data_IF_407606800226
#
_entry.id   IF_407606800226
#
_cell.length_a   1.000
_cell.length_b   1.000
_cell.length_c   1.000
_cell.angle_alpha   90.00
_cell.angle_beta   90.00
_cell.angle_gamma   90.00
#
_symmetry.space_group_name_H-M   'P 1'
#
loop_
_entity.id
_entity.type
_entity.pdbx_description
1 polymer ?
#
# COMPACT_ATOMS: atom_id res chain seq x y z
N UNK A 1 7.66 -26.70 22.69
CA UNK A 1 6.33 -26.10 21.53
C UNK A 1 7.61 -24.52 21.16
N UNK A 2 8.15 -24.62 20.63
CA UNK A 2 9.00 -23.72 19.67
C UNK A 2 9.77 -24.54 18.23
N UNK A 3 9.93 -25.75 18.14
CA UNK A 3 9.87 -26.35 17.13
C UNK A 3 8.59 -26.77 16.05
N UNK A 4 7.55 -26.65 16.37
CA UNK A 4 6.27 -26.26 15.33
C UNK A 4 6.21 -24.88 14.96
N UNK A 5 6.49 -23.70 15.51
CA UNK A 5 6.50 -22.88 14.79
C UNK A 5 7.44 -22.48 14.05
N UNK A 6 9.03 -22.95 14.17
CA UNK A 6 9.51 -23.06 13.24
C UNK A 6 9.81 -23.68 12.08
N UNK A 7 8.78 -24.94 12.21
CA UNK A 7 8.59 -26.15 10.86
C UNK A 7 7.61 -25.15 10.20
N UNK A 8 6.66 -24.59 10.70
CA UNK A 8 5.15 -23.96 9.64
C UNK A 8 6.22 -22.72 8.87
N UNK A 9 6.76 -21.70 9.59
CA UNK A 9 7.75 -20.99 8.59
C UNK A 9 8.76 -21.52 7.79
N UNK A 10 8.85 -23.05 7.84
CA UNK A 10 9.96 -23.19 6.72
C UNK A 10 9.32 -24.23 6.04
N UNK A 11 8.04 -24.26 5.77
CA UNK A 11 7.03 -24.85 4.43
C UNK A 11 6.38 -24.14 3.69
N UNK A 12 6.58 -22.64 3.91
CA UNK A 12 6.26 -21.56 2.97
C UNK A 12 7.13 -21.40 1.92
N UNK A 13 7.81 -22.35 1.19
CA UNK A 13 7.95 -22.45 -0.14
C UNK A 13 6.72 -21.70 -1.19
N UNK A 14 6.37 -19.89 -1.27
CA UNK A 14 6.51 -19.52 -1.93
C UNK A 14 4.80 -19.99 -2.78
N UNK A 15 3.88 -20.75 -2.35
CA UNK A 15 2.75 -20.99 -3.09
C UNK A 15 1.40 -20.20 -2.98
N UNK A 16 1.41 -18.62 -2.93
CA UNK A 16 0.75 -17.88 -2.83
C UNK A 16 0.43 -17.52 -4.02
N UNK A 17 -0.92 -17.27 -4.30
CA UNK A 17 -1.07 -16.50 -6.02
C UNK A 17 -0.02 -14.94 -6.11
N UNK A 18 0.41 -15.31 -7.16
CA UNK A 18 1.33 -14.20 -7.69
C UNK A 18 0.78 -12.86 -7.43
N UNK A 19 1.52 -11.43 -6.68
CA UNK A 19 0.75 -10.22 -6.62
C UNK A 19 0.44 -9.41 -7.81
N UNK A 20 -0.39 -9.22 -8.38
CA UNK A 20 -0.72 -7.91 -9.23
C UNK A 20 0.05 -6.88 -9.11
N UNK A 21 0.28 -6.72 -10.21
CA UNK A 21 1.60 -5.87 -10.25
C UNK A 21 0.64 -4.48 -11.33
N UNK A 22 0.70 -3.42 -10.81
CA UNK A 22 0.00 -2.18 -11.68
C UNK A 22 0.73 -1.19 -11.10
N UNK A 23 0.75 0.09 -12.23
CA UNK A 23 1.03 1.39 -12.06
C UNK A 23 0.31 2.22 -11.82
N UNK A 24 -0.11 3.43 -11.40
CA UNK A 24 -0.42 4.86 -11.52
C UNK A 24 -0.18 5.71 -12.53
N UNK A 25 -0.64 6.44 -13.57
CA UNK A 25 -1.17 7.30 -14.15
C UNK A 25 -1.79 8.68 -13.37
N UNK A 26 -1.17 9.04 -12.44
CA UNK A 26 -1.68 10.71 -11.92
C UNK A 26 -1.85 12.12 -12.80
N UNK A 27 -2.70 12.41 -13.39
CA UNK A 27 -3.08 13.04 -13.92
C UNK A 27 -3.99 14.50 -13.09
N UNK A 28 -4.51 14.12 -12.08
CA UNK A 28 -5.29 15.01 -11.13
C UNK A 28 -4.25 15.87 -10.07
N UNK A 29 -2.29 14.97 -9.66
CA UNK A 29 -1.75 15.86 -9.07
C UNK A 29 -1.72 15.42 -7.98
N UNK A 30 -2.69 15.35 -6.65
CA UNK A 30 -2.72 14.52 -5.61
C UNK A 30 -3.82 13.42 -5.33
N UNK A 31 -4.41 12.91 -6.15
CA UNK A 31 -5.27 11.82 -5.84
C UNK A 31 -4.27 10.58 -5.60
N UNK A 32 -3.46 10.40 -6.43
CA UNK A 32 -2.28 9.34 -6.56
C UNK A 32 -1.96 8.97 -5.07
N UNK A 33 -1.04 10.06 -5.17
CA UNK A 33 -0.40 10.13 -3.63
C UNK A 33 -1.22 10.06 -2.49
N UNK A 34 -2.64 10.66 -2.45
CA UNK A 34 -3.63 10.36 -1.60
C UNK A 34 -3.63 9.32 -0.95
N UNK A 35 -4.36 8.20 -2.57
CA UNK A 35 -4.87 7.13 -2.57
C UNK A 35 -3.73 5.90 -2.00
N UNK A 36 -2.62 6.42 -1.95
CA UNK A 36 -1.08 5.69 -1.56
C UNK A 36 -1.35 5.78 -0.04
N UNK A 37 -1.60 6.74 0.44
CA UNK A 37 -0.55 7.21 2.15
C UNK A 37 -2.69 6.23 2.84
N UNK A 38 -3.84 6.60 1.97
CA UNK A 38 -4.93 5.84 2.61
C UNK A 38 -5.07 4.37 2.61
N UNK A 39 -4.29 4.08 1.30
CA UNK A 39 -3.32 2.55 1.34
C UNK A 39 -2.96 1.82 2.60
N UNK A 40 -1.55 2.74 2.61
CA UNK A 40 -0.54 2.23 3.55
C UNK A 40 -1.13 2.19 4.70
N UNK A 41 -2.05 3.47 5.44
CA UNK A 41 -2.75 3.76 6.41
C UNK A 41 -3.81 2.19 6.89
N UNK A 42 -4.56 2.73 5.77
CA UNK A 42 -5.20 0.52 6.17
C UNK A 42 -4.58 -0.05 6.16
N UNK A 43 -3.50 -0.49 5.48
CA UNK A 43 -2.33 -1.83 5.65
C UNK A 43 -2.03 -2.07 7.01
N UNK A 44 -1.53 -0.47 7.49
CA UNK A 44 -0.89 -0.70 8.70
C UNK A 44 -1.60 -0.84 9.91
N UNK A 45 -2.73 -0.38 9.88
CA UNK A 45 -3.90 -0.59 10.81
C UNK A 45 -4.87 -1.82 11.00
N UNK A 46 -4.74 -2.80 9.48
CA UNK A 46 -5.14 -4.47 9.52
C UNK A 46 -4.29 -4.84 10.20
N UNK A 47 -2.64 -5.33 9.92
CA UNK A 47 -1.34 -5.28 10.73
C UNK A 47 -1.23 -5.25 11.96
N UNK A 48 -1.72 -4.41 12.35
CA UNK A 48 -1.33 -3.86 13.95
C UNK A 48 -2.42 -4.81 14.53
N UNK A 49 -3.85 -4.73 13.96
CA UNK A 49 -4.99 -5.42 14.49
C UNK A 49 -5.00 -7.12 14.25
N UNK A 50 -4.31 -8.02 13.51
CA UNK A 50 -4.11 -9.11 12.77
C UNK A 50 -2.76 -9.53 14.09
N UNK A 51 -2.01 -8.82 14.13
CA UNK A 51 -0.83 -9.04 15.50
C UNK A 51 -1.16 -8.93 16.88
N UNK A 52 -2.43 -7.46 17.03
CA UNK A 52 -2.59 -7.65 19.02
C UNK A 52 -2.92 -8.47 19.60
N UNK A 53 -3.40 -9.57 18.89
CA UNK A 53 -3.41 -10.97 19.98
C UNK A 53 -1.88 -12.01 20.36
N UNK A 54 -1.33 -11.38 19.53
CA UNK A 54 0.01 -12.22 19.60
C UNK A 54 1.14 -11.51 20.29
N UNK A 55 1.90 -12.28 21.24
CA UNK A 55 2.91 -11.75 21.38
C UNK A 55 3.94 -11.50 20.85
N UNK A 56 4.47 -10.54 20.33
CA UNK A 56 5.43 -10.46 18.89
C UNK A 56 6.79 -10.50 19.66
N UNK A 57 7.61 -11.64 19.21
CA UNK A 57 9.06 -11.52 19.40
C UNK A 57 9.88 -10.12 18.89
N UNK A 58 9.53 -9.67 18.11
CA UNK A 58 9.92 -8.48 17.66
C UNK A 58 9.58 -7.11 18.20
N UNK A 59 10.78 -6.62 18.98
CA UNK A 59 10.92 -5.26 19.82
C UNK A 59 9.84 -4.36 19.18
N UNK A 60 10.39 -3.92 18.07
CA UNK A 60 9.61 -2.59 17.09
C UNK A 60 8.57 -3.05 17.51
N UNK A 61 7.99 -4.41 16.62
CA UNK A 61 6.96 -4.69 16.77
C UNK A 61 5.36 -4.44 17.95
N UNK A 62 6.02 -4.58 19.14
CA UNK A 62 5.75 -5.26 20.35
C UNK A 62 5.74 -3.48 21.06
N UNK A 63 6.75 -2.27 20.70
CA UNK A 63 6.32 -1.51 20.83
C UNK A 63 5.35 -0.70 20.24
N UNK A 64 5.09 -0.64 18.92
CA UNK A 64 4.22 -0.14 18.15
C UNK A 64 2.95 -0.47 18.16
N UNK A 65 2.87 -1.98 18.95
CA UNK A 65 1.26 -2.35 19.22
C UNK A 65 0.89 -1.12 20.45
N UNK A 66 1.77 -1.31 21.33
CA UNK A 66 1.57 -0.81 22.86
C UNK A 66 1.35 1.26 22.54
N UNK A 67 1.89 1.71 21.23
CA UNK A 67 1.63 3.02 21.40
C UNK A 67 0.81 3.44 20.13
N UNK A 68 0.37 2.57 20.25
CA UNK A 68 -1.04 2.33 18.67
C UNK A 68 -1.49 3.88 18.71
N UNK A 69 -1.89 3.99 17.29
CA UNK A 69 -2.65 5.49 17.31
C UNK A 69 -1.86 6.61 17.27
N UNK A 70 -0.51 6.86 18.25
CA UNK A 70 -0.11 8.13 18.12
C UNK A 70 1.06 8.46 17.47
N UNK A 71 1.76 7.33 17.03
CA UNK A 71 2.94 7.08 15.96
C UNK A 71 2.15 7.06 14.57
N UNK A 72 1.00 6.33 14.15
CA UNK A 72 0.54 5.61 13.38
C UNK A 72 0.71 6.79 11.82
N UNK A 73 0.47 7.97 11.87
CA UNK A 73 0.12 8.53 11.06
C UNK A 73 1.72 9.07 10.53
N UNK A 74 2.81 8.99 11.51
CA UNK A 74 3.85 9.52 10.77
C UNK A 74 4.71 7.89 10.39
N UNK A 75 4.60 6.94 10.63
CA UNK A 75 4.80 6.02 10.09
C UNK A 75 3.73 5.33 9.11
N UNK A 76 3.02 5.71 8.46
CA UNK A 76 2.38 6.09 6.99
C UNK A 76 2.92 6.60 6.19
N UNK A 77 3.55 8.13 6.62
CA UNK A 77 3.93 9.26 5.56
C UNK A 77 5.39 8.67 5.40
N UNK A 78 6.04 8.12 6.18
CA UNK A 78 7.58 7.11 6.18
C UNK A 78 7.53 5.97 5.21
N UNK A 79 6.61 5.25 5.50
CA UNK A 79 6.31 4.48 4.62
C UNK A 79 6.24 4.32 3.14
N UNK A 80 5.19 6.02 2.94
CA UNK A 80 5.00 6.18 1.02
C UNK A 80 6.42 6.82 0.94
N UNK A 81 6.88 7.63 1.51
CA UNK A 81 8.25 8.06 0.75
C UNK A 81 9.26 6.95 0.94
N UNK A 82 9.09 5.63 1.56
CA UNK A 82 10.19 5.02 1.51
C UNK A 82 10.01 4.20 0.48
N UNK A 83 8.86 3.94 0.51
CA UNK A 83 8.09 2.77 -0.80
C UNK A 83 8.60 3.30 -2.32
N UNK A 84 7.95 4.80 -2.71
CA UNK A 84 8.26 5.53 -3.65
C UNK A 84 9.90 5.80 -3.66
N UNK A 85 10.78 6.28 -2.94
CA UNK A 85 12.02 6.37 -3.19
C UNK A 85 13.08 5.04 -2.84
N UNK A 86 12.67 3.88 -2.82
CA UNK A 86 13.38 3.27 -2.83
C UNK A 86 14.75 2.91 -1.43
N UNK A 87 14.01 3.65 -0.66
CA UNK A 87 14.89 4.09 0.25
C UNK A 87 15.05 3.50 1.45
N UNK A 88 16.55 3.56 2.15
CA UNK A 88 16.31 3.18 3.69
C UNK A 88 16.86 4.11 4.08
N UNK A 89 16.21 3.84 5.64
CA UNK A 89 16.85 4.95 6.44
C UNK A 89 17.62 4.87 7.13
N UNK A 90 18.58 5.70 7.73
CA UNK A 90 20.06 5.83 8.26
C UNK A 90 19.35 5.91 9.67
N UNK A 91 20.16 5.03 9.97
CA UNK A 91 20.68 5.33 11.84
C UNK A 91 18.24 5.26 12.73
N UNK A 92 17.51 4.41 12.49
CA UNK A 92 16.23 4.84 12.58
C UNK A 92 16.30 5.31 14.24
N UNK A 93 15.57 6.27 15.02
CA UNK A 93 15.72 6.42 16.56
C UNK A 93 14.10 6.18 16.68
N UNK A 94 13.15 7.43 16.17
CA UNK A 94 11.86 7.07 16.87
C UNK A 94 11.40 5.98 16.21
N UNK A 95 10.10 5.96 17.40
CA UNK A 95 9.44 4.54 16.99
C UNK A 95 9.15 4.41 15.14
N UNK A 96 8.22 5.32 14.85
CA UNK A 96 7.68 5.87 13.56
C UNK A 96 8.62 5.13 12.31
N UNK A 97 9.91 5.17 12.87
CA UNK A 97 10.91 5.33 12.20
C UNK A 97 11.51 4.41 11.80
N UNK A 98 11.53 3.68 12.87
CA UNK A 98 12.39 1.83 13.03
C UNK A 98 10.73 1.09 12.54
N UNK A 99 9.93 1.67 12.95
CA UNK A 99 8.33 0.77 12.50
C UNK A 99 8.69 0.62 11.01
N UNK A 100 8.34 1.84 9.97
CA UNK A 100 8.44 2.20 9.13
C UNK A 100 9.69 1.37 8.17
N UNK A 101 11.26 1.06 8.70
CA UNK A 101 12.60 0.52 8.25
C UNK A 101 11.46 -0.84 8.26
N UNK A 102 11.25 -1.29 9.55
CA UNK A 102 10.75 -2.41 10.04
C UNK A 102 9.72 -3.29 8.68
N UNK A 103 8.46 -2.49 8.32
CA UNK A 103 7.56 -2.65 7.47
C UNK A 103 8.12 -2.83 6.60
N UNK A 104 9.61 -2.61 5.84
CA UNK A 104 10.33 -2.55 4.73
C UNK A 104 11.03 -3.47 4.40
N UNK A 105 11.42 -4.00 5.44
CA UNK A 105 12.37 -5.26 5.39
C UNK A 105 11.90 -6.31 5.74
N UNK A 106 10.15 -6.52 6.18
CA UNK A 106 9.91 -8.01 6.58
C UNK A 106 8.19 -8.02 5.81
N UNK A 107 8.42 -8.11 4.23
CA UNK A 107 7.34 -7.99 3.47
C UNK A 107 6.75 -9.75 3.89
N UNK A 108 7.31 -10.57 4.01
CA UNK A 108 6.69 -12.09 3.95
C UNK A 108 6.04 -12.00 5.45
N UNK A 109 6.40 -11.55 6.71
CA UNK A 109 6.16 -11.50 8.05
C UNK A 109 4.87 -10.81 8.19
N UNK A 110 4.17 -9.30 6.96
CA UNK A 110 3.41 -9.28 7.34
C UNK A 110 2.13 -9.97 6.61
N UNK A 111 2.52 -10.56 4.94
CA UNK A 111 2.25 -11.70 4.67
C UNK A 111 1.30 -12.47 5.29
N UNK A 112 2.13 -12.94 5.89
CA UNK A 112 1.92 -14.16 6.99
C UNK A 112 0.73 -13.88 7.93
N UNK A 113 1.10 -12.77 9.08
CA UNK A 113 0.06 -12.31 9.79
C UNK A 113 -1.15 -11.42 9.56
N UNK A 114 -1.28 -10.62 8.25
CA UNK A 114 -2.24 -10.18 7.37
C UNK A 114 -2.49 -10.37 6.10
N UNK A 115 -2.97 -11.69 5.43
CA UNK A 115 -3.12 -12.13 4.25
C UNK A 115 -4.14 -10.88 3.58
N UNK A 116 -4.92 -10.17 4.17
CA UNK A 116 -5.56 -9.75 3.45
C UNK A 116 -4.68 -7.79 3.55
N UNK A 117 -4.18 -7.77 3.98
CA UNK A 117 -3.23 -6.50 3.47
C UNK A 117 -3.00 -6.17 2.40
N UNK A 118 -3.49 -5.27 1.36
CA UNK A 118 -3.53 -5.16 -0.08
C UNK A 118 -2.23 -5.40 -0.15
N UNK A 119 -0.93 -4.59 0.42
CA UNK A 119 0.30 -4.68 -0.31
C UNK A 119 0.96 -6.69 -0.55
N UNK A 120 0.03 -7.60 -0.33
CA UNK A 120 -0.12 -8.24 -0.29
C UNK A 120 -0.36 -9.03 -1.72
N UNK A 121 -1.69 -8.78 -2.05
CA UNK A 121 -2.43 -8.91 -3.06
C UNK A 121 -2.17 -7.85 -4.43
N UNK A 122 -1.59 -6.81 -4.07
CA UNK A 122 -1.71 -5.50 -5.04
C UNK A 122 -0.21 -4.74 -5.03
N UNK A 123 0.68 -5.07 -5.83
CA UNK A 123 2.00 -4.31 -6.02
C UNK A 123 2.33 -2.95 -6.58
N UNK A 124 2.47 -2.08 -6.23
CA UNK A 124 2.54 -0.57 -7.39
C UNK A 124 3.60 -0.58 -7.76
N UNK A 125 4.16 -0.57 -8.98
CA UNK A 125 5.32 -0.79 -9.59
C UNK A 125 5.66 0.86 -10.21
N UNK A 126 6.65 1.41 -9.45
CA UNK A 126 6.87 2.86 -10.32
C UNK A 126 8.03 3.10 -11.40
N UNK A 127 7.52 3.28 -12.18
CA UNK A 127 8.54 3.72 -13.63
C UNK A 127 9.52 5.01 -13.38
N UNK A 128 10.83 4.57 -12.70
CA UNK A 128 11.61 5.86 -12.23
C UNK A 128 11.36 6.50 -13.87
N UNK A 129 10.58 7.00 -14.86
CA UNK A 129 11.06 8.07 -15.84
C UNK A 129 9.34 7.47 -16.37
N UNK A 130 9.16 8.82 -17.43
CA UNK A 130 7.76 8.90 -17.57
C UNK A 130 6.99 8.05 -18.53
N UNK A 131 5.70 7.90 -18.50
CA UNK A 131 4.70 6.88 -19.12
C UNK A 131 4.99 6.40 -20.56
N UNK A 132 6.38 6.80 -21.15
CA UNK A 132 6.97 5.89 -22.43
C UNK A 132 7.09 4.51 -21.84
N UNK A 133 7.59 4.32 -21.12
CA UNK A 133 8.30 2.89 -20.28
C UNK A 133 7.15 2.17 -20.33
N UNK A 134 6.23 2.63 -18.98
CA UNK A 134 4.82 1.66 -19.27
C UNK A 134 4.39 1.07 -20.34
N UNK A 135 4.12 1.70 -21.29
CA UNK A 135 3.92 0.39 -22.33
C UNK A 135 5.09 -0.37 -22.76
N UNK A 136 6.09 -0.44 -22.72
CA UNK A 136 7.03 -1.61 -22.08
C UNK A 136 7.37 -2.60 -21.41
N UNK A 137 6.95 -1.93 -20.14
CA UNK A 137 6.57 -3.04 -18.86
C UNK A 137 5.93 -3.84 -18.60
N UNK A 138 4.50 -3.56 -19.42
CA UNK A 138 3.14 -3.83 -19.65
C UNK A 138 3.25 -5.21 -20.82
N UNK A 139 3.97 -5.04 -21.94
CA UNK A 139 4.24 -5.53 -23.21
C UNK A 139 5.14 -6.57 -22.73
N UNK A 140 6.03 -6.37 -22.15
CA UNK A 140 6.79 -7.49 -21.26
C UNK A 140 6.96 -8.80 -19.95
N UNK A 141 5.20 -8.00 -20.05
CA UNK A 141 4.63 -8.93 -18.43
C UNK A 141 5.15 -8.22 -17.34
N UNK A 142 6.00 -7.82 -16.99
CA UNK A 142 6.21 -7.08 -15.51
C UNK A 142 5.15 -5.72 -15.05
N UNK A 143 4.05 -5.79 -15.91
CA UNK A 143 2.87 -5.09 -15.34
C UNK A 143 1.56 -6.11 -15.74
N UNK A 144 0.86 -6.29 -14.85
CA UNK A 144 -0.58 -6.54 -15.17
C UNK A 144 -1.70 -5.40 -15.91
N UNK A 145 -1.34 -4.21 -15.17
CA UNK A 145 -1.90 -3.16 -15.91
C UNK A 145 -1.76 -1.76 -15.05
N UNK A 146 -2.50 -0.34 -15.60
CA UNK A 146 -2.22 0.44 -14.61
C UNK A 146 -3.33 0.84 -14.79
N UNK A 147 -3.52 2.41 -14.03
CA UNK A 147 -4.85 3.12 -13.73
C UNK A 147 -4.10 4.53 -13.99
N UNK A 148 -5.40 5.17 -15.18
CA UNK A 148 -5.50 6.33 -15.56
C UNK A 148 -6.18 7.40 -14.40
N UNK A 149 -5.57 8.01 -13.40
CA UNK A 149 -6.08 8.98 -12.77
C UNK A 149 -7.29 10.42 -13.94
N UNK A 150 -8.13 11.12 -14.10
CA UNK A 150 -8.76 11.99 -14.49
C UNK A 150 -8.06 13.71 -14.37
N UNK A 151 -7.71 14.45 -14.56
CA UNK A 151 -6.93 15.82 -14.35
C UNK A 151 -7.48 16.45 -13.34
N UNK A 152 -9.34 16.45 -13.24
CA UNK A 152 -9.96 16.67 -12.13
C UNK A 152 -11.54 15.89 -12.14
N UNK A 153 -11.00 14.79 -10.98
CA UNK A 153 -11.90 13.78 -10.65
C UNK A 153 -12.92 14.61 -9.85
N UNK A 154 -12.64 15.75 -8.92
CA UNK A 154 -13.77 15.94 -8.31
C UNK A 154 -14.86 17.19 -8.99
N UNK A 155 -14.34 17.70 -9.91
CA UNK A 155 -15.17 18.17 -10.86
C UNK A 155 -16.12 17.26 -11.53
N UNK A 156 -15.28 16.29 -12.14
CA UNK A 156 -16.02 15.90 -13.71
C UNK A 156 -16.81 14.40 -13.11
N UNK A 157 -16.26 14.48 -11.57
CA UNK A 157 -16.96 12.79 -10.95
C UNK A 157 -16.47 11.53 -11.94
N UNK A 158 -15.14 11.50 -12.71
CA UNK A 158 -14.64 10.70 -13.30
C UNK A 158 -13.45 9.82 -12.47
N UNK A 159 -14.30 8.39 -12.66
CA UNK A 159 -13.43 8.00 -11.79
C UNK A 159 -12.11 7.18 -12.77
N UNK A 160 -10.99 6.60 -12.02
CA UNK A 160 -9.90 6.43 -12.51
C UNK A 160 -9.98 5.11 -13.27
N UNK A 161 -9.31 5.05 -14.75
CA UNK A 161 -9.95 3.94 -15.35
C UNK A 161 -8.36 2.81 -15.04
N UNK A 162 -9.00 1.84 -15.57
CA UNK A 162 -7.95 0.52 -15.22
C UNK A 162 -7.37 0.13 -16.66
N UNK A 163 -6.57 0.01 -17.30
CA UNK A 163 -6.12 -0.46 -18.35
C UNK A 163 -4.98 -1.64 -18.09
N UNK A 164 -5.44 -2.94 -18.05
CA UNK A 164 -4.71 -4.11 -17.96
C UNK A 164 -4.94 -5.21 -18.93
N UNK A 165 -4.85 -6.71 -18.33
CA UNK A 165 -5.19 -7.66 -19.14
C UNK A 165 -6.33 -8.15 -17.82
N UNK A 166 -6.78 -8.72 -18.78
CA UNK A 166 -8.71 -9.43 -18.30
C UNK A 166 -8.41 -9.80 -16.77
N UNK A 167 -7.47 -10.99 -16.50
CA UNK A 167 -7.22 -11.88 -15.79
C UNK A 167 -6.84 -10.95 -14.06
N UNK A 168 -6.45 -9.99 -14.37
CA UNK A 168 -6.21 -8.30 -13.26
C UNK A 168 -7.26 -7.81 -13.07
N UNK A 169 -8.30 -7.80 -14.09
CA UNK A 169 -8.68 -6.21 -14.00
C UNK A 169 -9.77 -6.14 -12.79
N UNK A 170 -10.46 -7.24 -12.31
CA UNK A 170 -11.91 -7.53 -11.97
C UNK A 170 -11.85 -6.75 -10.33
N UNK A 171 -10.65 -7.41 -9.24
CA UNK A 171 -10.84 -7.21 -7.99
C UNK A 171 -9.82 -6.01 -7.84
N UNK A 172 -8.91 -5.14 -8.54
CA UNK A 172 -7.61 -3.88 -8.00
C UNK A 172 -8.55 -2.93 -9.01
N UNK A 173 -9.52 -3.36 -9.96
CA UNK A 173 -10.16 -2.23 -10.29
C UNK A 173 -11.19 -1.53 -9.35
N UNK A 174 -11.88 -2.58 -8.62
CA UNK A 174 -13.32 -2.49 -7.33
C UNK A 174 -12.66 -1.85 -6.16
N UNK A 175 -11.27 -2.73 -6.10
CA UNK A 175 -10.31 -2.42 -4.94
C UNK A 175 -9.79 -0.47 -4.73
N UNK A 176 -9.15 -0.29 -5.94
CA UNK A 176 -8.57 0.79 -6.09
C UNK A 176 -9.65 2.23 -6.49
N UNK A 177 -10.63 1.77 -7.44
CA UNK A 177 -12.05 2.58 -7.23
C UNK A 177 -12.70 3.03 -6.21
N UNK A 178 -12.91 1.73 -5.26
CA UNK A 178 -13.60 2.08 -3.84
C UNK A 178 -12.47 3.25 -3.01
N UNK A 179 -11.16 3.35 -3.06
CA UNK A 179 -10.14 3.73 -1.95
C UNK A 179 -10.48 5.21 -2.66
N UNK A 180 -10.31 5.49 -4.58
CA UNK A 180 -10.22 6.53 -4.84
C UNK A 180 -11.77 7.46 -4.88
N UNK A 181 -12.61 6.97 -5.27
CA UNK A 181 -13.91 7.42 -4.93
C UNK A 181 -14.05 8.30 -3.31
N UNK A 182 -13.65 7.47 -2.12
CA UNK A 182 -14.21 7.96 -1.12
C UNK A 182 -13.13 8.64 -0.59
N UNK A 183 -11.85 9.34 -1.56
CA UNK A 183 -10.95 10.41 -1.42
C UNK A 183 -11.79 11.11 -1.90
N UNK A 184 -11.94 11.10 -3.04
CA UNK A 184 -12.78 12.73 -3.94
C UNK A 184 -14.21 12.66 -3.41
N UNK A 185 -14.83 11.75 -2.39
CA UNK A 185 -16.32 12.02 -1.77
C UNK A 185 -15.59 12.99 -0.30
N UNK A 186 -15.04 12.68 0.11
CA UNK A 186 -14.17 13.85 0.96
C UNK A 186 -13.33 14.98 0.64
N UNK A 187 -12.93 14.82 -0.49
CA UNK A 187 -12.42 16.67 -0.75
C UNK A 187 -13.62 17.51 -1.26
N UNK A 188 -14.56 16.54 -2.00
CA UNK A 188 -15.82 17.55 -2.65
C UNK A 188 -16.68 17.96 -1.41
N UNK A 189 -16.25 17.72 0.13
CA UNK A 189 -17.28 18.09 1.28
C UNK A 189 -15.80 19.10 2.01
N UNK A 190 -14.97 18.93 1.72
CA UNK A 190 -14.29 20.08 1.72
C UNK A 190 -14.00 21.60 1.28
N UNK A 191 -14.10 21.39 -0.06
CA UNK A 191 -14.09 22.20 -0.81
C UNK A 191 -15.69 23.12 -0.71
N UNK A 192 -16.82 22.50 -0.27
CA UNK A 192 -18.16 22.87 0.19
C UNK A 192 -17.97 23.86 1.20
N UNK A 193 -17.06 23.04 1.95
CA UNK A 193 -17.21 24.29 3.46
C UNK A 193 -16.28 25.17 3.20
N UNK A 194 -15.19 24.92 2.65
CA UNK A 194 -14.84 26.51 2.30
C UNK A 194 -15.15 27.65 1.33
N UNK A 195 -16.10 27.70 0.42
CA UNK A 195 -17.09 28.40 -0.38
C UNK A 195 -18.30 28.38 0.63
N UNK A 196 -18.35 28.51 1.99
CA UNK A 196 -19.55 28.53 2.82
C UNK A 196 -19.41 29.61 4.36
#
# INVERSE_FOLDING_TARGET
>A
MIAALAAALSQLDGTGPEPVRYAVIDRSGWLGDAARRDIIGSDVALFLDAVAGTVPADPVLAEALAARGAFEARAVDLIHTLSVESGRLRAPAALHERFAGWWMDHPDAIRDAAPEVSFTRFVEVFPARPLGRLGGLFSDGSLDGYFVIPDDSVATGEAPRFVGREAAAGDIEAWYGAVTEALVARQRVLEANEDA
#
